data_IF_005657633096
#
_entry.id   IF_005657633096
#
_cell.length_a   1.000
_cell.length_b   1.000
_cell.length_c   1.000
_cell.angle_alpha   90.00
_cell.angle_beta   90.00
_cell.angle_gamma   90.00
#
_symmetry.space_group_name_H-M   'P 1'
#
loop_
_entity.id
_entity.type
_entity.pdbx_description
1 polymer ?
#
# COMPACT_ATOMS: atom_id res chain seq x y z
N UNK A 1 -12.67 -0.10 11.16
CA UNK A 1 -12.75 1.39 10.72
C UNK A 1 -11.23 1.17 10.29
N UNK A 2 -10.69 2.23 8.87
CA UNK A 2 -9.91 2.32 8.75
C UNK A 2 -8.90 3.46 8.73
N UNK A 3 -7.41 3.59 8.32
CA UNK A 3 -6.65 4.53 9.45
C UNK A 3 -6.85 5.74 8.16
N UNK A 4 -6.09 6.69 7.95
CA UNK A 4 -5.92 7.44 6.97
C UNK A 4 -4.84 6.89 6.05
N UNK A 5 -3.90 6.66 6.53
CA UNK A 5 -2.84 5.82 5.96
C UNK A 5 -3.36 5.09 4.97
N UNK A 6 -4.18 4.05 5.50
CA UNK A 6 -5.00 3.20 5.12
C UNK A 6 -6.25 3.29 3.97
N UNK A 7 -6.17 4.23 3.82
CA UNK A 7 -7.07 5.50 3.01
C UNK A 7 -6.68 5.48 1.43
N UNK A 8 -5.42 6.47 2.17
CA UNK A 8 -4.86 6.79 0.91
C UNK A 8 -3.97 5.44 0.33
N UNK A 9 -3.14 4.61 0.86
CA UNK A 9 -2.90 3.90 -0.12
C UNK A 9 -3.90 3.11 -0.83
N UNK A 10 -4.88 2.50 -0.31
CA UNK A 10 -6.51 2.01 -1.34
C UNK A 10 -6.22 2.92 -2.12
N UNK A 11 -6.80 4.25 -2.17
CA UNK A 11 -6.76 5.09 -3.40
C UNK A 11 -5.28 5.19 -4.52
N UNK A 12 -4.87 4.79 -4.07
CA UNK A 12 -3.49 5.15 -4.67
C UNK A 12 -3.58 3.99 -5.75
N UNK A 13 -3.26 2.52 -4.89
CA UNK A 13 -3.48 1.17 -5.39
C UNK A 13 -4.55 1.18 -5.93
N UNK A 14 -5.57 1.60 -5.76
CA UNK A 14 -6.91 1.52 -6.78
C UNK A 14 -6.85 2.64 -8.11
N UNK A 15 -6.85 3.44 -8.14
CA UNK A 15 -6.02 4.45 -9.53
C UNK A 15 -5.06 3.73 -10.62
N UNK A 16 -4.23 3.01 -9.69
CA UNK A 16 -2.61 2.54 -10.33
C UNK A 16 -3.47 1.56 -11.24
N UNK A 17 -4.23 0.28 -10.32
CA UNK A 17 -4.91 -0.84 -10.78
C UNK A 17 -6.20 -0.98 -11.69
N UNK A 18 -6.90 0.12 -11.85
CA UNK A 18 -8.12 1.00 -12.46
C UNK A 18 -7.27 1.10 -13.61
N UNK A 19 -6.31 1.99 -14.08
CA UNK A 19 -5.62 2.41 -15.16
C UNK A 19 -4.51 1.49 -15.69
N UNK A 20 -4.35 0.40 -15.01
CA UNK A 20 -3.85 -0.90 -15.52
C UNK A 20 -4.46 -1.54 -16.54
N UNK A 21 -5.99 -1.37 -15.75
CA UNK A 21 -7.04 -2.53 -16.24
C UNK A 21 -7.77 -2.00 -17.62
N UNK A 22 -7.65 -0.69 -17.07
CA UNK A 22 -8.41 0.64 -18.67
C UNK A 22 -7.35 0.35 -19.57
N UNK A 23 -5.79 0.16 -19.70
CA UNK A 23 -5.28 0.20 -20.96
C UNK A 23 -5.17 -1.27 -21.36
N UNK A 24 -4.87 -2.45 -20.53
CA UNK A 24 -5.47 -3.61 -21.14
C UNK A 24 -6.10 -3.94 -21.55
N UNK A 25 -7.52 -3.44 -21.42
CA UNK A 25 -8.32 -3.54 -21.86
C UNK A 25 -8.88 -2.77 -23.37
N UNK A 26 -8.13 -1.56 -23.44
CA UNK A 26 -8.71 -0.60 -24.48
C UNK A 26 -7.39 -1.43 -25.49
N UNK A 27 -6.20 -1.57 -25.10
CA UNK A 27 -5.48 -2.70 -26.43
C UNK A 27 -5.92 -3.76 -26.74
N UNK A 28 -6.91 -4.39 -26.13
CA UNK A 28 -7.27 -5.37 -26.74
C UNK A 28 -8.25 -5.10 -27.38
N UNK A 29 -8.73 -4.38 -28.02
CA UNK A 29 -9.66 -3.27 -29.05
C UNK A 29 -9.01 -3.07 -30.44
N UNK A 30 -8.06 -3.28 -29.84
CA UNK A 30 -6.85 -2.66 -31.34
C UNK A 30 -6.72 -3.87 -31.80
N UNK A 31 -6.56 -3.58 -33.24
CA UNK A 31 -6.36 -5.13 -34.43
C UNK A 31 -4.53 -5.53 -33.97
N UNK A 32 -4.45 -6.63 -34.43
CA UNK A 32 -3.07 -7.10 -34.23
C UNK A 32 -1.98 -6.40 -35.69
N UNK A 33 -2.79 -6.21 -36.74
CA UNK A 33 -2.80 -5.59 -38.16
C UNK A 33 -3.27 -4.99 -39.02
N UNK A 34 -2.68 -3.87 -40.28
CA UNK A 34 -3.29 -2.55 -40.32
C UNK A 34 -2.87 -1.78 -40.02
N UNK A 35 -3.60 -0.73 -40.62
CA UNK A 35 -3.19 0.82 -40.05
C UNK A 35 -4.34 1.31 -39.45
N UNK A 36 -4.02 2.19 -38.24
CA UNK A 36 -5.03 2.18 -37.58
C UNK A 36 -4.64 3.96 -38.21
N UNK A 37 -5.99 4.73 -37.88
CA UNK A 37 -5.98 6.17 -38.07
C UNK A 37 -5.93 6.63 -36.12
N UNK A 38 -5.30 7.64 -36.27
CA UNK A 38 -5.63 8.44 -35.03
C UNK A 38 -6.24 8.96 -34.92
N UNK A 39 -7.26 9.06 -33.77
CA UNK A 39 -8.79 9.72 -33.51
C UNK A 39 -8.73 10.96 -33.91
N UNK A 40 -9.49 12.00 -34.11
CA UNK A 40 -9.50 13.24 -34.51
C UNK A 40 -9.74 14.02 -33.10
N UNK A 41 -9.17 15.06 -33.17
CA UNK A 41 -8.39 15.80 -31.29
C UNK A 41 -7.55 14.86 -30.46
N UNK A 42 -6.85 13.92 -30.94
CA UNK A 42 -5.68 13.52 -30.62
C UNK A 42 -4.45 14.23 -31.09
N UNK A 43 -3.69 15.30 -30.26
CA UNK A 43 -2.35 15.48 -31.04
C UNK A 43 -1.33 14.99 -30.88
N UNK A 44 -0.96 13.83 -31.37
CA UNK A 44 -0.39 12.74 -31.38
C UNK A 44 0.56 12.19 -32.02
N UNK A 45 1.74 12.16 -32.50
CA UNK A 45 1.90 10.92 -33.61
C UNK A 45 2.50 9.19 -32.87
N UNK A 46 1.64 8.73 -33.52
CA UNK A 46 1.83 7.20 -33.23
C UNK A 46 1.44 6.50 -34.57
N UNK A 47 2.30 5.84 -35.01
CA UNK A 47 2.77 4.91 -36.04
C UNK A 47 3.59 3.89 -35.66
N UNK A 48 3.15 2.70 -35.01
CA UNK A 48 3.60 1.43 -35.05
C UNK A 48 4.10 1.23 -35.76
N UNK A 49 5.42 0.63 -36.17
CA UNK A 49 5.91 -0.66 -37.38
C UNK A 49 4.72 -1.83 -37.16
N UNK A 50 5.20 -2.46 -36.05
CA UNK A 50 4.59 -3.22 -35.54
C UNK A 50 3.09 -3.09 -34.38
N UNK A 51 1.96 -3.01 -34.95
CA UNK A 51 0.73 -3.02 -34.04
C UNK A 51 0.71 -3.71 -32.54
N UNK A 52 1.38 -4.83 -33.13
CA UNK A 52 1.33 -6.13 -31.55
C UNK A 52 2.15 -5.94 -31.11
N UNK A 53 3.87 -5.39 -31.45
CA UNK A 53 4.39 -5.14 -30.23
C UNK A 53 4.47 -4.04 -29.74
N UNK A 54 3.88 -3.19 -29.98
CA UNK A 54 3.20 -1.81 -29.32
C UNK A 54 2.55 -2.30 -28.34
N UNK A 55 1.54 -2.76 -28.66
CA UNK A 55 0.51 -3.13 -27.50
C UNK A 55 0.90 -4.11 -26.20
N UNK A 56 2.19 -4.98 -26.97
CA UNK A 56 2.72 -5.96 -25.90
C UNK A 56 3.63 -4.73 -24.64
N UNK A 57 4.41 -3.59 -25.23
CA UNK A 57 5.42 -2.55 -24.73
C UNK A 57 4.46 -2.31 -23.91
N UNK A 58 2.85 -1.08 -24.63
CA UNK A 58 2.36 -0.59 -23.45
C UNK A 58 1.67 -1.12 -22.74
N UNK A 59 1.22 -2.51 -22.75
CA UNK A 59 0.76 -3.01 -21.53
C UNK A 59 1.94 -3.57 -20.40
N UNK A 60 3.26 -3.76 -20.91
CA UNK A 60 4.58 -4.02 -19.87
C UNK A 60 4.70 -2.80 -19.33
N UNK A 61 3.92 -1.71 -19.64
CA UNK A 61 4.49 -0.27 -18.87
C UNK A 61 3.75 -0.09 -17.93
N UNK A 62 2.19 -0.42 -18.60
CA UNK A 62 0.99 -0.17 -17.55
C UNK A 62 1.39 -1.25 -16.46
N UNK A 63 1.69 -2.55 -16.69
CA UNK A 63 1.99 -3.73 -15.40
C UNK A 63 3.49 -3.11 -14.42
N UNK A 64 4.54 -2.30 -15.39
CA UNK A 64 5.43 -1.57 -14.75
C UNK A 64 4.88 -0.68 -13.48
N UNK A 65 4.45 -0.03 -14.42
CA UNK A 65 4.24 1.13 -13.77
C UNK A 65 2.88 1.02 -11.87
N UNK A 66 2.16 0.11 -11.88
CA UNK A 66 1.53 -0.46 -11.29
C UNK A 66 2.20 -1.24 -10.31
N UNK A 67 3.31 -1.56 -10.15
CA UNK A 67 4.11 -2.24 -9.26
C UNK A 67 4.96 -0.72 -8.74
N UNK A 68 5.79 0.20 -9.36
CA UNK A 68 5.87 0.93 -8.70
C UNK A 68 5.05 1.92 -7.68
N UNK A 69 4.29 1.85 -8.23
CA UNK A 69 3.34 2.58 -7.84
C UNK A 69 2.22 1.79 -6.33
N UNK A 70 2.53 1.26 -6.44
CA UNK A 70 2.37 -0.18 -4.95
C UNK A 70 3.09 -0.10 -4.20
N UNK A 71 4.58 -0.35 -4.72
CA UNK A 71 5.39 -0.35 -3.70
C UNK A 71 5.66 0.75 -3.01
N UNK A 72 5.50 2.15 -3.72
CA UNK A 72 5.96 3.80 -3.07
C UNK A 72 4.52 3.78 -2.04
N UNK A 73 3.53 3.36 -2.54
CA UNK A 73 2.34 3.50 -1.91
C UNK A 73 2.24 2.35 -0.45
N UNK A 74 2.97 1.58 -0.44
CA UNK A 74 3.50 0.79 0.81
C UNK A 74 4.34 0.89 1.50
N UNK A 75 5.21 1.49 1.17
CA UNK A 75 6.65 2.66 1.76
C UNK A 75 5.66 4.04 2.74
N UNK A 76 5.25 4.45 2.17
CA UNK A 76 4.60 5.52 2.73
C UNK A 76 3.16 5.38 3.21
N UNK A 77 2.25 4.14 3.40
CA UNK A 77 1.58 3.66 4.19
C UNK A 77 2.55 3.03 5.67
N UNK A 78 3.98 2.30 5.42
CA UNK A 78 4.32 1.62 6.64
C UNK A 78 4.73 2.60 7.32
N UNK A 79 5.73 4.04 7.00
CA UNK A 79 6.02 4.86 7.46
C UNK A 79 5.13 5.90 7.94
N UNK A 80 3.80 6.37 7.31
CA UNK A 80 2.72 6.87 8.28
C UNK A 80 2.54 6.44 9.32
N UNK A 81 2.18 5.00 9.34
CA UNK A 81 1.44 4.19 10.25
C UNK A 81 2.35 4.46 11.60
N UNK A 82 4.13 3.95 11.12
CA UNK A 82 4.84 4.11 11.99
C UNK A 82 5.50 5.40 13.27
N UNK A 83 4.78 6.51 12.68
CA UNK A 83 4.21 7.85 12.92
C UNK A 83 3.63 7.96 13.89
N UNK A 84 2.79 7.02 14.09
CA UNK A 84 1.30 7.27 15.02
C UNK A 84 2.16 7.04 16.38
N UNK A 85 1.38 7.93 17.31
CA UNK A 85 2.11 8.28 18.47
C UNK A 85 2.03 6.64 19.63
N UNK A 86 1.02 6.24 19.30
CA UNK A 86 0.87 4.76 19.89
C UNK A 86 1.08 3.49 19.43
N UNK A 87 2.32 3.90 18.19
CA UNK A 87 2.71 3.14 17.61
C UNK A 87 3.72 2.31 19.02
N UNK A 88 4.12 1.26 18.80
CA UNK A 88 4.50 0.34 19.74
C UNK A 88 5.68 -0.69 19.24
N UNK A 89 5.67 -1.07 18.03
CA UNK A 89 6.51 -1.59 16.86
C UNK A 89 7.70 -0.42 16.49
N UNK A 90 8.41 -1.28 15.95
CA UNK A 90 10.04 -0.66 15.54
C UNK A 90 9.79 1.11 14.36
N UNK A 91 10.44 1.73 14.33
CA UNK A 91 10.00 2.69 13.31
C UNK A 91 10.31 2.68 12.32
N UNK A 92 10.23 2.98 11.06
CA UNK A 92 10.37 2.48 9.60
C UNK A 92 10.58 4.29 9.12
N UNK A 93 11.71 3.95 8.35
CA UNK A 93 12.12 4.91 7.34
C UNK A 93 12.96 4.52 6.51
N UNK A 94 12.14 4.79 4.80
CA UNK A 94 13.28 4.33 3.80
C UNK A 94 14.19 5.36 3.34
N UNK A 95 13.94 6.53 3.35
CA UNK A 95 14.93 7.77 3.35
C UNK A 95 16.26 7.36 3.35
N UNK A 96 16.96 7.33 2.59
CA UNK A 96 18.59 7.02 1.96
C UNK A 96 18.82 4.90 2.23
N UNK A 97 17.53 4.68 2.72
CA UNK A 97 17.71 2.83 2.67
C UNK A 97 18.13 2.14 1.06
N UNK A 98 18.94 1.61 1.01
CA UNK A 98 19.49 1.04 -0.06
C UNK A 98 18.71 -0.25 -0.19
N UNK A 99 18.06 -1.17 0.96
CA UNK A 99 17.54 -2.72 1.12
C UNK A 99 16.27 -2.25 1.76
N UNK A 100 15.49 -1.10 0.93
CA UNK A 100 14.18 -1.52 1.04
C UNK A 100 13.09 -2.46 1.23
N UNK A 101 13.33 -3.53 0.28
CA UNK A 101 12.58 -4.44 0.43
C UNK A 101 12.77 -5.55 1.39
N UNK A 102 14.16 -5.34 2.02
CA UNK A 102 14.18 -6.46 3.08
C UNK A 102 13.82 -5.61 4.41
N UNK A 103 13.69 -4.29 4.20
CA UNK A 103 13.43 -3.48 5.73
C UNK A 103 11.80 -3.66 6.02
N UNK A 104 11.10 -4.21 4.70
CA UNK A 104 9.66 -4.11 4.59
C UNK A 104 9.47 -5.28 5.10
N UNK A 105 10.21 -6.77 4.53
CA UNK A 105 10.09 -7.73 5.33
C UNK A 105 10.19 -7.64 6.68
N UNK A 106 11.52 -7.04 7.09
CA UNK A 106 11.86 -7.27 8.87
C UNK A 106 10.58 -6.72 9.29
N UNK A 107 10.08 -5.78 8.89
CA UNK A 107 9.28 -4.99 9.39
C UNK A 107 7.72 -5.60 9.64
N UNK A 108 6.84 -6.84 8.87
CA UNK A 108 6.39 -7.02 8.39
C UNK A 108 6.32 -8.20 9.38
N UNK A 109 7.33 -9.11 9.03
CA UNK A 109 7.97 -10.54 10.45
C UNK A 109 7.74 -9.86 11.48
N UNK A 110 7.70 -8.51 12.30
CA UNK A 110 7.65 -8.58 13.02
C UNK A 110 6.21 -8.27 14.28
N UNK A 111 5.03 -7.92 13.25
CA UNK A 111 3.87 -7.80 13.25
C UNK A 111 3.35 -9.36 13.47
N UNK A 112 2.52 -9.57 14.93
CA UNK A 112 2.14 -11.11 15.23
C UNK A 112 1.14 -11.62 13.86
N UNK A 113 0.19 -10.94 13.32
CA UNK A 113 -0.91 -11.15 12.54
C UNK A 113 -0.52 -10.78 10.95
N UNK A 114 0.85 -11.07 10.81
CA UNK A 114 1.40 -10.78 9.41
C UNK A 114 1.55 -12.47 9.10
N UNK A 115 1.39 -13.21 8.57
CA UNK A 115 1.71 -14.52 7.80
C UNK A 115 3.21 -14.00 7.26
N UNK A 116 4.54 -14.99 7.82
CA UNK A 116 5.58 -14.94 6.93
C UNK A 116 5.71 -14.72 5.37
N UNK A 117 4.61 -15.84 5.04
CA UNK A 117 4.56 -15.51 3.15
C UNK A 117 4.15 -14.56 2.24
N UNK A 118 3.11 -13.79 3.55
CA UNK A 118 2.56 -12.66 3.19
C UNK A 118 3.64 -11.29 2.85
N UNK A 119 4.38 -11.57 4.34
CA UNK A 119 5.91 -10.51 4.40
C UNK A 119 6.93 -11.08 3.32
N UNK A 120 6.64 -11.91 2.70
CA UNK A 120 8.10 -12.66 1.76
C UNK A 120 7.32 -11.83 0.16
N UNK A 121 5.90 -11.96 0.34
CA UNK A 121 5.28 -11.57 -1.07
C UNK A 121 5.77 -9.99 -1.49
N UNK A 122 5.36 -9.23 -0.05
CA UNK A 122 5.23 -7.71 -0.22
C UNK A 122 6.62 -7.67 -0.18
N UNK A 123 7.98 -8.05 -0.17
CA UNK A 123 9.42 -7.93 -0.25
C UNK A 123 9.51 -8.68 -1.71
N UNK A 124 8.98 -9.46 -2.03
CA UNK A 124 8.80 -10.08 -3.47
C UNK A 124 8.28 -8.52 -3.85
N UNK A 125 7.08 -7.69 -4.08
CA UNK A 125 7.03 -7.26 -5.43
C UNK A 125 7.71 -5.53 -5.13
N UNK A 126 8.45 -5.61 -3.72
CA UNK A 126 9.58 -4.58 -3.64
C UNK A 126 10.71 -4.93 -4.68
N UNK A 127 11.55 -5.76 -4.31
CA UNK A 127 12.22 -6.24 -5.50
C UNK A 127 11.99 -6.18 -7.19
N UNK A 128 10.55 -6.37 -7.21
CA UNK A 128 10.28 -6.18 -8.86
C UNK A 128 10.13 -4.35 -8.71
N UNK A 129 10.02 -3.76 -7.62
CA UNK A 129 9.91 -2.02 -8.05
C UNK A 129 11.38 -1.52 -8.18
N UNK A 130 12.41 -2.73 -7.40
CA UNK A 130 13.80 -2.45 -7.71
C UNK A 130 14.47 -2.51 -8.76
N UNK A 131 13.69 -3.79 -9.50
CA UNK A 131 14.63 -3.82 -11.08
C UNK A 131 14.24 -3.26 -12.60
N UNK A 132 12.60 -2.47 -11.83
CA UNK A 132 12.09 -1.36 -12.65
C UNK A 132 12.90 -0.36 -12.92
N UNK A 133 12.93 0.32 -11.63
CA UNK A 133 13.34 1.46 -11.21
C UNK A 133 15.08 1.70 -11.73
N UNK A 134 15.90 0.80 -11.14
CA UNK A 134 17.16 0.56 -11.27
C UNK A 134 17.89 -0.66 -12.17
N UNK A 135 17.87 -0.15 -13.50
CA UNK A 135 18.00 -1.31 -14.22
C UNK A 135 19.31 -1.74 -14.75
N UNK A 136 20.33 -1.54 -13.66
CA UNK A 136 21.96 -2.29 -13.16
C UNK A 136 21.81 -2.76 -12.07
N UNK A 137 20.50 -3.23 -11.51
CA UNK A 137 20.11 -4.07 -9.97
C UNK A 137 20.09 -4.98 -10.31
N UNK A 138 21.28 -6.12 -10.45
CA UNK A 138 20.93 -7.35 -10.57
C UNK A 138 20.82 -8.72 -9.87
N UNK A 139 21.07 -7.87 -8.26
CA UNK A 139 21.14 -9.16 -7.46
C UNK A 139 19.98 -8.37 -6.61
N UNK A 140 19.01 -7.50 -7.15
CA UNK A 140 17.77 -7.45 -6.25
C UNK A 140 16.78 -8.98 -5.73
N UNK A 141 16.91 -9.51 -5.07
CA UNK A 141 16.28 -10.99 -5.47
C UNK A 141 16.12 -11.48 -3.75
N UNK A 142 14.63 -12.25 -3.49
CA UNK A 142 14.43 -12.98 -2.36
C UNK A 142 15.65 -13.69 -1.80
N UNK A 143 15.98 -14.31 -0.56
CA UNK A 143 17.04 -15.17 -0.10
C UNK A 143 16.47 -17.07 -0.75
N UNK A 144 17.39 -17.24 -0.59
CA UNK A 144 17.11 -18.94 -0.98
C UNK A 144 16.50 -19.62 0.29
N UNK A 145 16.25 -19.70 1.27
CA UNK A 145 15.68 -19.92 2.21
C UNK A 145 14.29 -18.99 2.19
N UNK A 146 14.11 -18.04 1.32
CA UNK A 146 12.55 -17.79 1.69
C UNK A 146 12.12 -18.47 0.48
N UNK A 147 12.57 -18.54 -0.61
CA UNK A 147 12.26 -19.69 -1.62
C UNK A 147 11.82 -20.71 -1.12
N UNK A 148 12.72 -21.13 -0.49
CA UNK A 148 12.46 -22.30 -0.04
C UNK A 148 11.35 -22.57 0.59
N UNK A 149 11.10 -22.00 1.42
CA UNK A 149 9.69 -21.57 2.25
C UNK A 149 8.68 -21.22 1.49
N UNK A 150 8.09 -20.57 0.45
CA UNK A 150 7.64 -20.05 -0.07
C UNK A 150 7.15 -21.92 -1.12
N UNK A 151 7.90 -22.10 -2.01
CA UNK A 151 8.12 -23.24 -2.50
C UNK A 151 7.28 -24.68 -1.71
N UNK A 152 7.42 -24.74 -0.57
CA UNK A 152 7.13 -25.58 0.68
C UNK A 152 5.44 -25.09 0.97
N UNK A 153 4.78 -24.08 0.87
CA UNK A 153 4.03 -23.48 1.38
C UNK A 153 3.22 -23.24 0.16
N UNK A 154 2.96 -23.73 -1.23
CA UNK A 154 2.80 -23.47 -3.08
C UNK A 154 1.63 -23.67 -3.04
N UNK A 155 0.60 -24.96 -2.15
CA UNK A 155 -0.43 -25.06 -1.91
C UNK A 155 -1.67 -24.29 -0.94
N UNK A 156 -1.10 -23.90 0.11
CA UNK A 156 -1.51 -22.86 1.20
C UNK A 156 -1.56 -21.67 0.07
N UNK A 157 -0.60 -21.27 -0.43
CA UNK A 157 -0.40 -19.64 -1.33
C UNK A 157 -1.36 -19.92 -2.68
N UNK A 158 -1.26 -21.04 -2.71
CA UNK A 158 -2.32 -21.01 -4.14
C UNK A 158 -3.90 -20.81 -3.86
N UNK A 159 -4.24 -21.93 -2.63
CA UNK A 159 -5.82 -21.50 -2.14
C UNK A 159 -6.38 -20.30 -1.91
N UNK A 160 -4.81 -19.85 -1.23
CA UNK A 160 -5.44 -18.95 0.08
C UNK A 160 -5.24 -16.86 -1.35
N UNK A 161 -4.05 -17.40 -2.20
CA UNK A 161 -4.62 -15.69 -3.14
C UNK A 161 -4.61 -16.35 -4.66
N UNK A 162 -6.05 -16.74 -4.43
CA UNK A 162 -6.35 -16.74 -5.94
C UNK A 162 -6.34 -17.36 -6.81
N UNK A 163 -5.44 -18.90 -6.59
CA UNK A 163 -4.89 -19.98 -8.01
C UNK A 163 -3.21 -19.06 -7.86
N UNK A 164 -2.68 -18.24 -7.25
CA UNK A 164 -1.61 -17.77 -7.19
C UNK A 164 -1.02 -18.67 -7.58
N UNK A 165 0.04 -19.25 -8.62
CA UNK A 165 1.31 -19.84 -8.89
C UNK A 165 2.81 -19.64 -8.67
N UNK A 166 3.13 -19.45 -7.25
CA UNK A 166 4.16 -19.02 -6.37
C UNK A 166 5.47 -19.49 -7.36
N UNK A 167 5.68 -20.87 -7.76
CA UNK A 167 6.83 -21.20 -8.36
C UNK A 167 6.77 -20.38 -10.30
N UNK A 168 5.39 -20.88 -10.51
CA UNK A 168 5.93 -19.58 -11.81
C UNK A 168 5.99 -18.22 -11.78
N UNK A 169 5.57 -17.53 -10.60
CA UNK A 169 6.07 -16.56 -10.55
C UNK A 169 7.39 -16.11 -9.95
N UNK A 170 7.84 -16.86 -9.42
CA UNK A 170 9.49 -16.72 -9.03
C UNK A 170 9.93 -17.33 -10.27
N UNK A 171 9.92 -17.73 -11.57
CA UNK A 171 10.60 -18.21 -12.26
C UNK A 171 10.66 -17.07 -13.16
N UNK A 172 8.60 -16.16 -13.08
CA UNK A 172 8.45 -14.81 -13.64
C UNK A 172 9.52 -14.11 -13.46
N UNK A 173 10.08 -13.82 -12.43
CA UNK A 173 11.02 -12.84 -11.56
C UNK A 173 12.40 -13.19 -11.99
N UNK A 174 12.83 -14.50 -12.22
CA UNK A 174 14.12 -14.74 -12.11
C UNK A 174 14.31 -14.11 -13.80
N UNK A 175 13.73 -14.17 -14.60
CA UNK A 175 13.38 -14.54 -16.06
C UNK A 175 13.08 -12.97 -16.45
N UNK A 176 12.41 -11.99 -15.53
CA UNK A 176 12.27 -10.38 -15.41
C UNK A 176 10.71 -9.90 -16.83
N UNK A 177 9.75 -11.26 -16.26
CA UNK A 177 8.81 -11.45 -17.30
C UNK A 177 7.73 -11.09 -16.23
N UNK A 178 7.29 -9.70 -16.97
CA UNK A 178 5.71 -9.57 -15.93
C UNK A 178 4.87 -10.23 -16.79
N UNK A 179 3.62 -10.41 -15.55
CA UNK A 179 2.40 -10.79 -16.32
C UNK A 179 1.29 -9.68 -15.65
N UNK A 180 -0.03 -9.58 -15.91
CA UNK A 180 -0.96 -9.36 -15.32
C UNK A 180 -1.23 -10.12 -14.07
N UNK A 181 -1.49 -11.30 -14.11
CA UNK A 181 -1.91 -12.26 -12.69
C UNK A 181 -0.80 -12.12 -11.64
N UNK A 182 0.79 -11.84 -11.80
CA UNK A 182 1.63 -12.00 -11.02
C UNK A 182 1.35 -10.31 -10.21
N UNK A 183 1.25 -9.33 -11.25
CA UNK A 183 1.20 -7.94 -10.51
C UNK A 183 -0.44 -7.76 -10.09
N UNK A 184 -1.29 -8.04 -10.43
CA UNK A 184 -2.76 -7.97 -9.78
C UNK A 184 -2.66 -8.96 -8.49
N UNK A 185 -1.90 -10.04 -8.10
CA UNK A 185 -1.85 -10.89 -7.12
C UNK A 185 -0.93 -10.51 -5.71
N UNK A 186 0.18 -9.66 -6.62
CA UNK A 186 1.12 -9.37 -5.64
C UNK A 186 0.38 -7.98 -4.93
N UNK A 187 -0.10 -7.27 -5.58
CA UNK A 187 -0.94 -6.12 -5.51
C UNK A 187 -2.20 -6.15 -4.59
N UNK A 188 -2.66 -7.18 -4.67
CA UNK A 188 -3.44 -7.66 -3.74
C UNK A 188 -3.40 -8.11 -2.50
N UNK A 189 -2.39 -8.87 -2.55
CA UNK A 189 -1.25 -8.97 -0.85
C UNK A 189 -0.90 -7.76 -0.13
N UNK A 190 -0.50 -6.98 -0.79
CA UNK A 190 -0.36 -5.53 -0.58
C UNK A 190 -1.05 -4.62 0.35
N UNK A 191 -2.62 -4.93 -0.27
CA UNK A 191 -3.52 -4.53 0.34
C UNK A 191 -4.04 -5.53 1.45
N UNK A 192 -4.29 -6.96 1.83
CA UNK A 192 -4.84 -7.30 2.45
C UNK A 192 -3.28 -7.34 3.76
N UNK A 193 -1.96 -6.94 3.21
CA UNK A 193 -0.97 -7.22 4.42
C UNK A 193 -1.19 -5.39 5.10
N UNK A 194 -1.63 -4.72 4.39
CA UNK A 194 -2.17 -3.50 4.87
C UNK A 194 -3.06 -3.42 5.85
N UNK A 195 -3.84 -3.90 5.40
CA UNK A 195 -5.59 -4.09 6.01
C UNK A 195 -5.27 -5.32 7.33
N UNK A 196 -4.50 -5.82 7.57
CA UNK A 196 -4.30 -6.67 8.61
C UNK A 196 -3.16 -6.06 9.63
N UNK A 197 -2.52 -5.09 9.05
CA UNK A 197 -1.83 -4.07 10.01
C UNK A 197 -2.50 -3.29 10.53
N UNK A 198 -3.82 -2.66 9.47
CA UNK A 198 -4.31 -1.66 10.29
C UNK A 198 -4.86 -1.93 11.40
N UNK A 199 -6.26 -3.19 10.99
CA UNK A 199 -6.74 -3.91 12.47
C UNK A 199 -5.99 -4.43 13.30
N UNK A 200 -4.93 -5.03 13.41
CA UNK A 200 -4.14 -5.26 14.31
C UNK A 200 -3.85 -3.73 15.39
N UNK A 201 -3.51 -3.33 14.68
CA UNK A 201 -2.80 -1.45 15.68
C UNK A 201 -3.82 -1.01 16.24
N UNK A 202 -4.64 -0.34 15.40
CA UNK A 202 -5.80 0.08 15.31
C UNK A 202 -7.30 -0.41 16.40
N UNK A 203 -7.24 -1.91 16.31
CA UNK A 203 -7.96 -2.30 17.73
C UNK A 203 -7.32 -2.28 18.69
N UNK A 204 -6.20 -2.61 18.84
CA UNK A 204 -5.29 -2.24 20.11
C UNK A 204 -5.07 -0.98 20.91
N UNK A 205 -5.44 -0.09 20.26
CA UNK A 205 -5.31 1.49 20.43
C UNK A 205 -7.01 1.61 21.06
N UNK A 206 -8.06 1.27 19.88
CA UNK A 206 -9.55 1.45 20.37
C UNK A 206 -9.82 0.98 22.19
N UNK A 207 -9.23 -0.44 22.02
CA UNK A 207 -9.25 -0.69 23.32
C UNK A 207 -8.12 -0.69 24.58
N UNK A 208 -7.24 -0.57 24.71
CA UNK A 208 -6.17 -0.63 25.68
C UNK A 208 -5.69 0.42 25.87
N UNK A 209 -5.52 1.95 24.84
CA UNK A 209 -5.03 3.30 25.68
C UNK A 209 -6.10 4.47 26.15
N UNK A 210 -6.36 4.57 26.82
CA UNK A 210 -7.05 5.36 28.33
C UNK A 210 -7.43 6.92 27.17
N UNK A 211 -8.59 7.35 27.55
CA UNK A 211 -8.97 8.60 26.94
C UNK A 211 -7.92 10.13 27.41
N UNK A 212 -7.07 9.84 28.60
CA UNK A 212 -6.09 10.60 29.08
C UNK A 212 -4.86 10.33 28.11
N UNK A 213 -4.33 9.39 27.78
CA UNK A 213 -3.33 9.22 27.23
C UNK A 213 -3.69 9.74 25.74
N UNK A 214 -4.33 9.17 25.32
CA UNK A 214 -4.94 10.11 23.89
C UNK A 214 -4.94 11.70 24.13
N UNK A 215 -5.49 12.29 24.97
CA UNK A 215 -5.52 13.68 24.98
C UNK A 215 -4.31 14.31 25.19
N UNK A 216 -3.21 13.30 25.99
CA UNK A 216 -1.42 13.88 26.23
C UNK A 216 -0.81 13.84 24.68
N UNK A 217 -1.49 12.65 24.00
CA UNK A 217 -0.63 12.83 22.65
C UNK A 217 -1.39 13.25 21.38
N UNK A 218 -2.59 13.73 22.01
CA UNK A 218 -2.89 14.97 20.85
C UNK A 218 -2.05 16.21 20.98
N UNK A 219 -1.77 16.36 22.16
CA UNK A 219 -0.81 17.90 22.68
C UNK A 219 0.36 18.19 21.95
N UNK A 220 0.63 16.80 21.37
CA UNK A 220 1.50 17.62 20.22
C UNK A 220 1.36 17.96 18.54
N UNK A 221 0.33 17.42 18.53
CA UNK A 221 -0.22 17.69 17.30
C UNK A 221 -0.46 19.53 17.14
N UNK A 222 -0.04 19.92 16.06
CA UNK A 222 -0.21 22.03 15.80
C UNK A 222 -1.67 21.98 16.08
N UNK A 223 -2.42 20.81 14.72
CA UNK A 223 -3.43 21.54 14.58
C UNK A 223 -4.85 21.35 15.46
N UNK A 224 -4.17 20.10 16.51
CA UNK A 224 -5.40 19.71 18.07
C UNK A 224 -4.92 21.02 18.69
N UNK A 225 -3.77 21.52 19.16
CA UNK A 225 -2.98 22.93 19.90
C UNK A 225 -4.36 24.21 19.28
N UNK A 226 -4.02 24.08 18.23
CA UNK A 226 -4.77 25.72 17.69
C UNK A 226 -6.57 25.10 18.20
N UNK A 227 -6.97 24.40 17.95
CA UNK A 227 -8.26 24.11 17.92
C UNK A 227 -8.45 24.21 19.65
N UNK A 228 -7.98 23.31 20.42
CA UNK A 228 -7.94 23.58 21.67
C UNK A 228 -7.86 24.76 22.47
N UNK A 229 -7.17 25.77 22.29
CA UNK A 229 -6.99 27.32 22.44
C UNK A 229 -7.98 28.38 22.35
N UNK A 230 -9.18 27.62 21.53
CA UNK A 230 -10.59 28.96 20.92
C UNK A 230 -10.78 28.74 21.86
N UNK A 231 -11.21 30.22 22.64
CA UNK A 231 -12.10 30.94 23.45
C UNK A 231 -13.73 30.50 23.27
N UNK A 232 -13.90 30.68 22.38
CA UNK A 232 -15.88 30.11 21.97
C UNK A 232 -16.26 28.32 22.08
N UNK A 233 -16.20 28.10 23.21
CA UNK A 233 -16.76 26.88 23.58
C UNK A 233 -17.24 26.09 22.57
N UNK A 234 -18.23 26.80 21.94
CA UNK A 234 -19.16 26.11 21.29
C UNK A 234 -18.36 25.41 19.79
N UNK A 235 -17.74 26.77 18.89
CA UNK A 235 -17.07 26.22 18.08
C UNK A 235 -15.71 25.12 18.25
N UNK A 236 -15.02 25.57 19.66
CA UNK A 236 -14.00 24.56 19.50
C UNK A 236 -14.50 22.83 19.95
N UNK A 237 -15.50 23.20 20.46
CA UNK A 237 -16.01 21.54 20.49
C UNK A 237 -16.43 20.86 19.50
N UNK A 238 -17.25 21.45 18.27
CA UNK A 238 -17.78 20.86 17.57
C UNK A 238 -16.28 20.74 16.28
N UNK A 239 -15.06 21.87 16.21
CA UNK A 239 -14.01 21.36 15.36
C UNK A 239 -12.98 20.35 15.99
N UNK A 240 -13.52 19.86 17.51
CA UNK A 240 -12.52 19.11 17.99
C UNK A 240 -13.35 17.91 18.23
N UNK A 241 -14.80 17.75 17.44
CA UNK A 241 -15.51 16.72 17.20
C UNK A 241 -14.77 16.17 15.92
N UNK A 242 -15.14 17.38 14.94
CA UNK A 242 -14.48 17.05 13.63
C UNK A 242 -13.24 16.88 13.63
N UNK A 243 -12.34 16.79 14.39
CA UNK A 243 -10.46 17.17 14.43
C UNK A 243 -10.97 15.03 14.68
N UNK A 244 -11.51 14.85 15.50
CA UNK A 244 -11.19 13.43 15.75
C UNK A 244 -12.14 12.35 15.01
N UNK A 245 -12.89 12.98 14.26
CA UNK A 245 -13.64 11.69 12.94
C UNK A 245 -12.83 11.92 11.80
N UNK A 246 -11.89 13.12 11.80
CA UNK A 246 -11.16 12.68 10.60
C UNK A 246 -9.81 12.30 10.71
N UNK A 247 -8.96 12.36 12.31
CA UNK A 247 -7.58 12.14 12.30
C UNK A 247 -7.79 10.78 13.49
N UNK A 248 -8.65 10.64 14.29
CA UNK A 248 -9.09 9.47 14.29
C UNK A 248 -10.65 8.35 14.61
N UNK A 249 -10.26 8.05 12.96
CA UNK A 249 -11.66 7.52 12.85
C UNK A 249 -11.73 6.04 13.27
N UNK A 250 -10.99 5.58 14.25
CA UNK A 250 -10.88 4.00 14.28
C UNK A 250 -11.26 4.61 15.82
N UNK A 251 -11.18 5.27 16.60
CA UNK A 251 -11.94 5.94 18.12
C UNK A 251 -13.38 4.84 18.08
N UNK A 252 -14.17 4.43 19.36
CA UNK A 252 -15.32 4.19 19.36
C UNK A 252 -15.75 5.60 19.44
N UNK A 253 -17.59 5.78 19.05
CA UNK A 253 -18.04 7.11 19.28
C UNK A 253 -17.97 7.10 21.06
N UNK A 254 -18.34 6.24 22.09
CA UNK A 254 -18.21 6.38 23.39
C UNK A 254 -16.68 7.15 23.81
N UNK A 255 -15.53 6.39 23.34
CA UNK A 255 -14.39 6.73 23.84
C UNK A 255 -14.25 8.20 23.12
N UNK A 256 -14.79 8.70 21.94
CA UNK A 256 -15.11 10.12 21.51
C UNK A 256 -15.51 10.85 22.50
N UNK A 257 -16.80 10.81 22.67
CA UNK A 257 -17.71 11.49 23.63
C UNK A 257 -16.61 11.67 24.93
N UNK A 258 -16.17 10.75 25.84
CA UNK A 258 -15.22 10.59 26.78
C UNK A 258 -14.08 11.27 26.59
N UNK A 259 -13.18 11.40 25.52
CA UNK A 259 -12.33 12.60 25.30
C UNK A 259 -13.25 13.95 25.17
N UNK A 260 -14.06 13.92 24.32
CA UNK A 260 -14.55 15.56 24.26
C UNK A 260 -15.04 15.90 25.91
N UNK A 261 -15.42 15.09 26.84
CA UNK A 261 -16.24 15.66 27.77
C UNK A 261 -15.10 15.67 28.72
N UNK A 262 -13.71 14.70 28.91
CA UNK A 262 -12.31 15.46 29.35
C UNK A 262 -11.77 16.44 29.30
N UNK A 263 -11.65 16.71 27.44
CA UNK A 263 -11.52 18.32 27.25
C UNK A 263 -12.06 19.50 27.77
N UNK A 264 -13.12 19.38 27.95
CA UNK A 264 -14.43 20.29 28.06
C UNK A 264 -14.06 20.81 29.65
N UNK A 265 -13.59 19.81 30.64
CA UNK A 265 -13.40 20.34 31.68
C UNK A 265 -12.07 20.88 32.07
N UNK A 266 -11.98 22.27 32.96
CA UNK A 266 -11.38 23.22 32.45
C UNK A 266 -10.00 22.45 34.27
#
# INVERSE_FOLDING_TARGET
>A
MESIELKKLLKEIGESVHSMNTIAVALSYLPDKGKIKVPEGLDISWEPKNIKDSKFKSRNYAERSSYVYSAESLFEYLEGISKNPFWTYPDINFIGEEKKALKVFNFLNSIPDIDKEMAILCELLCHWRNRIVHMNISNASISSKKRDYLTEKRDAIYNKYNHFDIEQALDNFDNKRITLKDASTLITIVIKCARAIDKHFFQGISVDVSPNELIDAFKTDKSFHIIYKQADSTKRNRQLSRWLEVNYPYLTDVKKETILKLIKSP
#
